data_IF_642277361099
#
_entry.id   IF_642277361099
#
_cell.length_a   1.000
_cell.length_b   1.000
_cell.length_c   1.000
_cell.angle_alpha   90.00
_cell.angle_beta   90.00
_cell.angle_gamma   90.00
#
_symmetry.space_group_name_H-M   'P 1'
#
loop_
_entity.id
_entity.type
_entity.pdbx_description
1 polymer ?
#
# COMPACT_ATOMS: atom_id res chain seq x y z
N UNK A 1 -15.22 -24.08 3.57
CA UNK A 1 -14.20 -24.19 4.40
C UNK A 1 -12.90 -24.24 4.16
N UNK A 2 -12.59 -23.85 2.85
CA UNK A 2 -11.18 -23.30 2.41
C UNK A 2 -10.73 -21.73 2.43
N UNK A 3 -12.15 -21.00 2.44
CA UNK A 3 -11.28 -19.40 2.06
C UNK A 3 -11.05 -18.83 3.64
N UNK A 4 -11.66 -19.22 4.77
CA UNK A 4 -11.01 -18.76 6.09
C UNK A 4 -10.00 -19.42 6.49
N UNK A 5 -9.59 -20.68 5.56
CA UNK A 5 -8.26 -20.86 5.91
C UNK A 5 -7.44 -19.92 5.53
N UNK A 6 -7.61 -19.69 4.14
CA UNK A 6 -6.42 -18.89 3.06
C UNK A 6 -6.69 -17.69 3.68
N UNK A 7 -7.70 -17.01 4.58
CA UNK A 7 -7.48 -15.74 4.97
C UNK A 7 -6.57 -15.31 5.91
N UNK A 8 -6.85 -16.46 7.02
CA UNK A 8 -6.09 -16.95 8.51
C UNK A 8 -4.81 -16.47 8.10
N UNK A 9 -4.29 -17.59 6.86
CA UNK A 9 -2.72 -18.10 6.83
C UNK A 9 -2.09 -16.42 6.06
N UNK A 10 -3.15 -15.97 5.26
CA UNK A 10 -2.51 -14.48 4.49
C UNK A 10 -2.33 -13.39 5.89
N UNK A 11 -3.61 -13.87 7.27
CA UNK A 11 -3.38 -12.62 7.75
C UNK A 11 -2.25 -12.80 9.15
N UNK A 12 -2.15 -14.04 9.36
CA UNK A 12 -0.59 -14.41 9.93
C UNK A 12 0.68 -14.42 9.47
N UNK A 13 0.65 -14.71 8.05
CA UNK A 13 1.73 -13.84 6.91
C UNK A 13 2.41 -12.01 6.85
N UNK A 14 0.79 -11.43 7.06
CA UNK A 14 1.04 -10.29 6.89
C UNK A 14 1.52 -9.75 7.97
N UNK A 15 1.15 -10.68 9.07
CA UNK A 15 1.66 -9.61 10.96
C UNK A 15 3.09 -9.93 11.41
N UNK A 16 3.64 -11.17 10.68
CA UNK A 16 5.14 -11.67 10.54
C UNK A 16 5.72 -10.63 9.77
N UNK A 17 5.44 -10.48 8.89
CA UNK A 17 6.15 -9.41 7.44
C UNK A 17 6.30 -8.47 8.15
N UNK A 18 5.24 -7.45 8.65
CA UNK A 18 5.27 -6.38 9.23
C UNK A 18 5.96 -6.41 10.26
N UNK A 19 5.87 -7.10 11.61
CA UNK A 19 6.88 -7.44 12.72
C UNK A 19 8.24 -7.45 12.14
N UNK A 20 8.83 -8.68 11.11
CA UNK A 20 9.85 -8.12 10.97
C UNK A 20 10.23 -7.33 10.46
N UNK A 21 9.93 -6.63 9.07
CA UNK A 21 10.06 -4.97 9.03
C UNK A 21 10.29 -4.21 10.05
N UNK A 22 9.56 -4.05 10.50
CA UNK A 22 9.54 -3.06 11.51
C UNK A 22 10.60 -3.05 12.86
N UNK A 23 11.21 -4.67 12.96
CA UNK A 23 12.14 -4.97 13.91
C UNK A 23 14.16 -4.37 12.66
N UNK A 24 13.69 -4.39 11.90
CA UNK A 24 15.06 -3.92 10.60
C UNK A 24 15.48 -2.63 11.22
N UNK A 25 14.77 -1.25 12.30
CA UNK A 25 14.86 -0.74 12.74
C UNK A 25 15.89 -0.53 13.10
N UNK A 26 16.24 -1.62 13.90
CA UNK A 26 17.45 -2.17 14.99
C UNK A 26 18.63 -2.04 14.44
N UNK A 27 18.93 -1.87 13.04
CA UNK A 27 20.27 -2.07 11.88
C UNK A 27 20.45 -1.00 11.78
N UNK A 28 19.59 0.42 11.89
CA UNK A 28 19.81 1.81 11.25
C UNK A 28 20.31 2.32 12.45
N UNK A 29 21.46 3.67 11.58
CA UNK A 29 21.69 4.42 12.71
C UNK A 29 20.56 5.45 12.79
N UNK A 30 20.91 6.57 13.87
CA UNK A 30 19.52 7.57 14.19
C UNK A 30 18.89 8.44 12.38
N UNK A 31 20.15 8.74 12.12
CA UNK A 31 19.67 9.31 10.59
C UNK A 31 19.06 8.07 10.13
N UNK A 32 19.01 6.97 9.68
CA UNK A 32 18.89 5.87 8.94
C UNK A 32 17.33 5.71 9.10
N UNK A 33 16.96 5.63 10.43
CA UNK A 33 15.96 5.19 11.34
C UNK A 33 14.95 6.40 10.80
N UNK A 34 15.26 7.59 10.36
CA UNK A 34 14.43 8.56 9.74
C UNK A 34 13.98 8.49 8.28
N UNK A 35 14.65 8.09 7.88
CA UNK A 35 14.92 7.68 6.38
C UNK A 35 13.58 6.08 6.49
N UNK A 36 14.38 5.30 7.31
CA UNK A 36 13.30 3.95 7.15
C UNK A 36 11.65 4.37 8.12
N UNK A 37 11.67 5.71 8.25
CA UNK A 37 10.02 5.77 8.93
C UNK A 37 9.55 6.32 7.64
N UNK A 38 10.47 6.90 6.56
CA UNK A 38 9.41 7.44 5.39
C UNK A 38 9.11 6.70 4.23
N UNK A 39 10.34 5.41 4.34
CA UNK A 39 10.69 4.38 3.32
C UNK A 39 9.22 3.40 4.01
N UNK A 40 8.53 3.13 5.34
CA UNK A 40 7.46 2.50 5.93
C UNK A 40 6.10 3.24 5.38
N UNK A 41 6.15 4.61 4.82
CA UNK A 41 5.09 4.81 5.09
C UNK A 41 4.96 5.01 3.15
N UNK A 42 6.00 5.18 2.68
CA UNK A 42 5.93 4.97 0.93
C UNK A 42 5.05 3.59 0.83
N UNK A 43 6.11 2.26 1.78
CA UNK A 43 5.40 1.02 1.63
C UNK A 43 4.11 0.71 1.60
N UNK A 44 3.47 1.54 2.80
CA UNK A 44 1.83 1.84 3.14
C UNK A 44 1.58 1.79 1.85
N UNK A 45 1.53 2.95 1.24
CA UNK A 45 0.80 3.60 0.15
C UNK A 45 1.46 2.02 -1.30
N UNK A 46 2.35 2.07 -1.54
CA UNK A 46 2.90 0.95 -2.53
C UNK A 46 1.83 -0.56 -2.37
N UNK A 47 1.66 -0.79 -0.91
CA UNK A 47 0.37 -2.11 -0.60
C UNK A 47 -0.82 -2.10 -1.14
N UNK A 48 -1.23 -0.53 -0.60
CA UNK A 48 -2.54 -0.32 -1.27
C UNK A 48 -2.62 -0.27 -2.53
N UNK A 49 -1.77 0.11 -3.21
CA UNK A 49 -2.13 0.31 -4.64
C UNK A 49 -1.46 -1.39 -5.52
N UNK A 50 -1.21 -2.01 -4.76
CA UNK A 50 -1.08 -3.39 -5.07
C UNK A 50 -1.63 -4.66 -5.10
N UNK A 51 -2.77 -4.20 -3.82
CA UNK A 51 -4.02 -4.54 -3.11
C UNK A 51 -4.92 -4.12 -4.37
N UNK A 52 -4.89 -2.84 -4.40
CA UNK A 52 -6.50 -2.70 -5.42
C UNK A 52 -6.19 -3.01 -6.60
N UNK A 53 -5.00 -2.78 -7.33
CA UNK A 53 -4.11 -3.55 -8.86
C UNK A 53 -4.62 -4.98 -8.82
N UNK A 54 -4.37 -5.85 -7.95
CA UNK A 54 -4.40 -7.22 -8.06
C UNK A 54 -6.46 -7.83 -8.32
N UNK A 55 -6.42 -7.11 -7.09
CA UNK A 55 -8.11 -7.05 -7.08
C UNK A 55 -8.89 -6.37 -8.46
N UNK A 56 -8.85 -5.67 -9.25
CA UNK A 56 -9.02 -5.44 -10.59
C UNK A 56 -8.54 -6.57 -11.73
N UNK A 57 -7.57 -6.79 -11.52
CA UNK A 57 -7.22 -8.13 -12.56
C UNK A 57 -8.02 -9.16 -12.20
N UNK A 58 -7.81 -9.47 -10.58
CA UNK A 58 -8.63 -10.57 -10.59
C UNK A 58 -9.86 -10.55 -11.45
N UNK A 59 -10.72 -9.37 -11.11
CA UNK A 59 -12.40 -8.98 -11.03
C UNK A 59 -12.45 -9.29 -12.84
N UNK A 60 -11.23 -9.01 -13.65
CA UNK A 60 -11.15 -8.51 -14.84
C UNK A 60 -11.17 -10.37 -15.23
N UNK A 61 -10.49 -10.87 -15.04
CA UNK A 61 -10.42 -12.34 -15.32
C UNK A 61 -11.51 -12.78 -15.01
N UNK A 62 -12.79 -12.74 -14.09
CA UNK A 62 -13.76 -13.80 -13.59
C UNK A 62 -14.63 -13.21 -13.60
N UNK A 63 -15.18 -11.54 -14.23
CA UNK A 63 -16.46 -11.25 -14.33
C UNK A 63 -16.44 -10.39 -15.96
N UNK A 64 -16.84 -10.05 -16.39
CA UNK A 64 -17.06 -9.19 -17.64
C UNK A 64 -17.81 -8.31 -17.30
N UNK A 65 -16.57 -7.11 -16.55
CA UNK A 65 -17.19 -6.02 -15.79
C UNK A 65 -18.15 -5.11 -16.67
N UNK A 66 -19.42 -4.24 -16.18
CA UNK A 66 -19.86 -3.57 -16.80
C UNK A 66 -19.14 -2.41 -17.31
N UNK A 67 -18.93 -2.52 -18.42
CA UNK A 67 -17.84 -0.88 -19.02
C UNK A 67 -17.39 0.18 -18.37
N UNK A 68 -18.46 0.84 -17.19
CA UNK A 68 -18.63 1.88 -17.10
C UNK A 68 -17.51 2.82 -15.80
N UNK A 69 -16.74 1.28 -15.09
CA UNK A 69 -16.39 2.19 -13.75
C UNK A 69 -14.84 1.39 -14.20
N UNK A 70 -14.92 0.59 -14.62
CA UNK A 70 -13.25 -0.45 -14.70
C UNK A 70 -12.22 1.09 -14.95
N UNK A 71 -12.46 1.66 -16.33
CA UNK A 71 -11.85 2.67 -16.94
C UNK A 71 -11.51 3.61 -16.35
N UNK A 72 -12.60 4.17 -15.55
CA UNK A 72 -12.50 4.93 -14.09
C UNK A 72 -10.84 4.47 -13.08
N UNK A 73 -11.73 3.33 -12.49
CA UNK A 73 -10.48 2.87 -12.02
C UNK A 73 -9.14 2.55 -12.15
N UNK A 74 -9.09 1.98 -13.47
CA UNK A 74 -7.56 1.67 -13.93
C UNK A 74 -6.91 3.43 -14.14
N UNK A 75 -7.35 4.30 -14.37
CA UNK A 75 -6.78 5.54 -14.77
C UNK A 75 -6.66 6.29 -13.34
N UNK A 76 -7.40 6.00 -12.09
CA UNK A 76 -7.09 6.26 -10.79
C UNK A 76 -6.16 5.82 -10.64
N UNK A 77 -5.37 4.30 -10.37
CA UNK A 77 -4.54 3.53 -10.45
C UNK A 77 -3.17 3.92 -11.31
N UNK A 78 -3.54 4.38 -12.33
CA UNK A 78 -1.78 4.84 -12.65
C UNK A 78 -2.01 5.87 -12.11
N UNK A 79 -2.54 7.02 -12.08
CA UNK A 79 -2.41 8.09 -11.22
C UNK A 79 -1.29 7.97 -10.11
N UNK A 80 -1.74 7.00 -9.06
CA UNK A 80 -1.24 6.70 -8.13
C UNK A 80 0.29 5.90 -8.08
N UNK A 81 0.04 5.50 -9.11
CA UNK A 81 1.63 4.65 -9.88
C UNK A 81 2.53 5.61 -9.95
N UNK A 82 1.99 6.67 -10.65
CA UNK A 82 3.00 7.50 -11.27
C UNK A 82 3.54 8.74 -10.05
N UNK A 83 2.89 8.70 -8.73
CA UNK A 83 3.27 9.47 -7.44
C UNK A 83 3.85 8.44 -6.94
N UNK A 84 3.43 7.48 -6.46
CA UNK A 84 4.59 6.47 -6.01
C UNK A 84 5.71 6.07 -6.43
N UNK A 85 5.80 5.77 -7.39
CA UNK A 85 7.25 6.44 -8.46
C UNK A 85 8.02 7.43 -8.09
N UNK A 86 7.15 8.33 -8.14
CA UNK A 86 7.90 10.08 -8.17
C UNK A 86 8.38 9.96 -6.45
N UNK A 87 7.42 9.78 -5.73
CA UNK A 87 7.89 9.98 -4.56
C UNK A 87 9.02 8.58 -4.54
N UNK A 88 9.26 7.36 -4.92
CA UNK A 88 10.05 6.34 -4.74
C UNK A 88 11.61 7.07 -5.18
N UNK A 89 11.79 7.59 -6.56
CA UNK A 89 12.77 7.69 -6.89
C UNK A 89 13.36 9.14 -6.08
N UNK A 90 12.85 10.32 -5.29
CA UNK A 90 12.63 11.19 -4.06
C UNK A 90 13.81 10.31 -3.01
N UNK A 91 12.85 9.24 -2.65
CA UNK A 91 13.90 8.49 -1.26
C UNK A 91 15.19 7.22 -1.92
N UNK A 92 15.84 8.15 -1.75
CA UNK A 92 17.57 7.45 -2.09
C UNK A 92 17.52 6.40 -0.55
N UNK A 93 17.17 5.14 -0.69
CA UNK A 93 17.43 3.98 0.37
C UNK A 93 18.35 2.98 0.05
N UNK A 94 19.07 3.58 -0.63
CA UNK A 94 20.42 2.29 -1.46
C UNK A 94 21.65 1.96 0.05
N UNK A 95 21.71 3.75 1.14
CA UNK A 95 22.05 2.92 2.10
C UNK A 95 21.73 2.56 3.04
N UNK A 96 19.98 2.47 2.84
CA UNK A 96 19.25 1.19 3.92
C UNK A 96 19.70 -0.18 3.55
N UNK A 97 19.66 -0.19 1.97
CA UNK A 97 19.76 -1.63 1.98
C UNK A 97 20.85 -2.23 2.40
N UNK A 98 22.38 -1.09 2.02
CA UNK A 98 23.57 -1.10 2.46
C UNK A 98 23.51 -1.56 4.06
N UNK A 99 22.91 -1.55 4.92
CA UNK A 99 22.97 -1.48 6.51
C UNK A 99 22.03 -2.76 6.18
N UNK A 100 20.82 -3.10 5.79
CA UNK A 100 19.79 -4.13 5.49
C UNK A 100 19.79 -4.54 4.30
N UNK A 101 20.57 -5.60 4.10
CA UNK A 101 20.29 -6.51 2.69
C UNK A 101 19.19 -6.98 2.72
N UNK A 102 17.95 -7.70 3.75
CA UNK A 102 17.21 -8.09 3.83
C UNK A 102 16.02 -7.22 3.62
N UNK A 103 15.98 -5.84 3.81
CA UNK A 103 14.79 -4.72 3.52
C UNK A 103 14.50 -5.24 2.40
N UNK A 104 15.60 -5.37 1.24
CA UNK A 104 15.12 -5.48 0.08
C UNK A 104 13.94 -6.94 -0.33
N UNK A 105 14.07 -7.76 0.31
CA UNK A 105 13.85 -9.48 0.83
C UNK A 105 12.31 -9.31 1.18
N UNK A 106 12.31 -8.64 2.60
CA UNK A 106 10.87 -8.17 2.96
C UNK A 106 9.82 -7.24 2.14
N UNK A 107 10.70 -6.25 1.87
CA UNK A 107 9.57 -5.35 0.66
C UNK A 107 8.69 -5.97 -0.44
N UNK A 108 9.57 -6.86 -1.05
CA UNK A 108 9.17 -7.71 -1.97
C UNK A 108 8.02 -8.89 -2.01
N UNK A 109 8.19 -9.62 -0.22
CA UNK A 109 7.11 -10.14 0.21
C UNK A 109 6.07 -9.33 0.70
N UNK A 110 6.19 -8.08 0.96
CA UNK A 110 5.43 -7.78 1.59
C UNK A 110 4.44 -7.12 0.19
N UNK A 111 4.78 -7.35 -0.75
CA UNK A 111 4.30 -6.33 -2.45
C UNK A 111 3.62 -8.28 -2.81
N UNK A 112 4.55 -9.49 -2.44
CA UNK A 112 3.19 -10.37 -3.09
C UNK A 112 1.96 -10.52 -1.85
N UNK A 113 2.73 -10.66 -0.89
CA UNK A 113 1.16 -10.21 0.38
C UNK A 113 0.22 -9.47 0.04
N UNK A 114 0.64 -7.82 -0.69
CA UNK A 114 -0.59 -7.49 -0.83
C UNK A 114 -1.73 -8.03 -2.35
N UNK A 115 -0.69 -8.26 -3.26
CA UNK A 115 -1.57 -9.09 -4.49
C UNK A 115 -2.06 -10.28 -3.68
N UNK A 116 -1.24 -11.17 -3.16
CA UNK A 116 -2.67 -12.19 -2.67
C UNK A 116 -3.78 -11.78 -1.93
N UNK A 117 -4.12 -10.14 -1.05
CA UNK A 117 -4.85 -9.89 -0.31
C UNK A 117 -5.95 -9.27 -1.57
N UNK A 118 -5.56 -9.07 -2.93
CA UNK A 118 -6.31 -8.12 -3.94
C UNK A 118 -7.17 -9.14 -4.19
N UNK A 119 -6.59 -10.63 -4.26
CA UNK A 119 -7.25 -11.75 -4.71
C UNK A 119 -8.03 -12.47 -3.72
N UNK A 120 -7.61 -12.61 -2.67
CA UNK A 120 -8.64 -12.78 -1.45
C UNK A 120 -9.87 -12.09 -1.26
N UNK A 121 -9.80 -10.55 -1.36
CA UNK A 121 -10.94 -9.98 -1.34
C UNK A 121 -11.72 -10.09 -2.45
N UNK A 122 -11.58 -10.00 -3.90
CA UNK A 122 -12.46 -10.41 -4.82
C UNK A 122 -13.07 -11.90 -4.89
N UNK A 123 -12.46 -12.80 -3.96
CA UNK A 123 -13.03 -13.95 -3.86
C UNK A 123 -13.98 -14.01 -2.91
N UNK A 124 -13.44 -13.83 -1.68
CA UNK A 124 -14.81 -13.07 -0.87
C UNK A 124 -16.01 -12.64 -1.39
N UNK A 125 -15.74 -11.20 -2.30
CA UNK A 125 -17.33 -10.67 -2.66
C UNK A 125 -18.10 -11.49 -3.47
N UNK A 126 -17.01 -12.48 -4.70
CA UNK A 126 -17.63 -13.78 -5.82
C UNK A 126 -18.81 -14.51 -4.79
N UNK A 127 -18.14 -15.09 -3.01
CA UNK A 127 -19.23 -15.94 -2.40
C UNK A 127 -19.98 -15.30 -1.80
N UNK A 128 -19.72 -13.80 -1.37
CA UNK A 128 -20.42 -13.43 -0.44
C UNK A 128 -21.42 -12.14 -1.22
N UNK A 129 -22.40 -12.11 -2.12
CA UNK A 129 -22.72 -11.09 -3.35
C UNK A 129 -23.37 -9.75 -2.51
N UNK A 130 -24.11 -10.26 -1.50
CA UNK A 130 -24.75 -9.34 -0.42
C UNK A 130 -23.58 -8.17 0.60
N UNK A 131 -22.48 -8.71 0.67
CA UNK A 131 -21.20 -7.77 1.14
C UNK A 131 -20.32 -6.99 -0.09
N UNK A 132 -21.14 -6.32 -0.16
CA UNK A 132 -20.04 -5.14 -1.70
C UNK A 132 -19.02 -4.41 -0.36
N UNK A 133 -17.57 -5.37 -0.41
CA UNK A 133 -16.67 -5.02 0.31
C UNK A 133 -16.28 -3.46 -0.73
N UNK A 134 -16.58 -2.43 -0.15
CA UNK A 134 -16.12 -0.67 -0.40
C UNK A 134 -15.26 -0.63 -0.55
N UNK A 135 -13.93 -1.44 -1.76
CA UNK A 135 -12.46 -0.89 -2.00
C UNK A 135 -12.32 0.17 -1.30
N UNK A 136 -11.09 1.00 -1.05
CA UNK A 136 -11.03 1.83 -0.94
C UNK A 136 -11.68 2.65 0.28
N UNK A 137 -10.90 2.91 1.43
CA UNK A 137 -11.77 3.99 2.53
C UNK A 137 -11.22 5.40 1.87
N UNK A 138 -12.50 6.13 1.16
CA UNK A 138 -12.46 7.49 0.78
C UNK A 138 -11.72 8.16 1.52
N UNK A 139 -11.55 7.43 2.83
CA UNK A 139 -10.06 8.88 3.95
C UNK A 139 -8.54 8.98 3.08
N UNK A 140 -8.50 7.88 2.07
CA UNK A 140 -7.00 7.75 0.94
C UNK A 140 -6.98 8.47 0.23
N UNK A 141 -8.03 9.12 -0.25
CA UNK A 141 -8.14 10.48 -1.12
C UNK A 141 -7.88 11.80 -0.07
N UNK A 142 -8.31 11.80 1.21
CA UNK A 142 -8.16 13.10 1.79
C UNK A 142 -7.04 13.35 2.51
N UNK A 143 -5.97 13.29 1.82
CA UNK A 143 -4.84 13.95 2.28
C UNK A 143 -4.92 14.94 1.42
N UNK A 144 -5.78 16.38 1.95
CA UNK A 144 -5.49 17.42 1.95
C UNK A 144 -3.50 17.75 1.77
N UNK A 145 -2.96 18.24 0.87
CA UNK A 145 -1.67 18.98 1.45
C UNK A 145 -1.83 19.79 2.67
N UNK A 146 -0.76 19.66 3.51
CA UNK A 146 -0.95 20.45 4.84
C UNK A 146 -1.12 21.97 4.04
N UNK A 147 -1.79 22.50 4.30
CA UNK A 147 -1.94 23.96 3.78
C UNK A 147 -0.56 24.93 4.61
N UNK A 148 0.12 25.23 4.16
CA UNK A 148 1.48 25.98 4.39
C UNK A 148 1.15 26.61 5.59
N UNK A 149 2.02 26.89 6.42
CA UNK A 149 1.43 27.61 7.78
C UNK A 149 1.47 28.70 7.36
N UNK A 150 0.38 29.65 7.47
CA UNK A 150 0.37 31.11 6.73
C UNK A 150 1.11 31.90 8.19
N UNK A 151 2.43 32.27 7.74
CA UNK A 151 3.00 32.90 8.23
C UNK A 151 2.26 34.31 8.85
N UNK A 152 1.56 34.41 9.91
CA UNK A 152 0.80 35.99 10.12
C UNK A 152 2.04 36.92 10.68
N UNK A 153 1.88 37.89 9.50
CA UNK A 153 3.08 39.29 9.89
C UNK A 153 2.56 39.63 10.86
N UNK A 154 3.28 40.21 11.32
CA UNK A 154 2.98 41.11 12.47
C UNK A 154 2.63 42.54 12.13
N UNK A 155 1.85 42.65 12.97
CA UNK A 155 0.89 44.17 12.49
C UNK A 155 0.41 44.47 13.92
N UNK A 156 1.44 45.46 14.03
CA UNK A 156 1.04 46.68 15.30
C UNK A 156 -0.20 47.46 15.00
N UNK A 157 -0.77 47.46 16.28
CA UNK A 157 -1.48 49.04 16.40
C UNK A 157 -2.10 49.11 17.95
#
# INVERSE_FOLDING_TARGET
>A
MSSQRKLNGYLERKDSLITQYRNLKSEFTPAQQALFYILIKLDELVYEYHVCKSYLETQQLTHKPPLDNLQESQTKLKTIYEKIRQIEDEIYYDELITSAPRLSIIRKEITENAREAGKIIHSYEVMNPKSTCHLLDNRVYELKPRASPKLKQEGKS
#
